data_IF_658564699078
#
_entry.id   IF_658564699078
#
_cell.length_a   1.000
_cell.length_b   1.000
_cell.length_c   1.000
_cell.angle_alpha   90.00
_cell.angle_beta   90.00
_cell.angle_gamma   90.00
#
_symmetry.space_group_name_H-M   'P 1'
#
loop_
_entity.id
_entity.type
_entity.pdbx_description
1 polymer ?
#
# COMPACT_ATOMS: atom_id res chain seq x y z
N UNK A 1 1.21 -20.98 -3.37
CA UNK A 1 0.87 -20.91 -4.70
C UNK A 1 0.21 -19.73 -4.62
N UNK A 2 0.71 -18.57 -4.88
CA UNK A 2 0.05 -17.20 -5.13
C UNK A 2 -1.12 -17.33 -5.93
N UNK A 3 -2.09 -17.14 -6.81
CA UNK A 3 -3.00 -17.07 -7.59
C UNK A 3 -2.34 -15.89 -8.62
N UNK A 4 -2.25 -16.03 -9.64
CA UNK A 4 -2.59 -15.25 -11.26
C UNK A 4 -3.45 -13.86 -10.79
N UNK A 5 -2.70 -12.75 -11.21
CA UNK A 5 -3.24 -11.86 -11.14
C UNK A 5 -4.72 -11.14 -10.47
N UNK A 6 -4.28 -10.53 -9.06
CA UNK A 6 -5.52 -10.46 -8.67
C UNK A 6 -6.74 -9.19 -9.48
N UNK A 7 -8.00 -9.13 -9.63
CA UNK A 7 -9.06 -8.60 -10.36
C UNK A 7 -8.27 -7.13 -9.79
N UNK A 8 -9.17 -5.69 -10.43
CA UNK A 8 -9.75 -5.08 -9.94
C UNK A 8 -10.45 -4.65 -8.81
N UNK A 9 -11.35 -5.59 -9.26
CA UNK A 9 -12.46 -4.83 -7.72
C UNK A 9 -11.93 -5.95 -6.46
N UNK A 10 -11.16 -6.96 -6.48
CA UNK A 10 -10.34 -7.75 -5.29
C UNK A 10 -9.03 -6.55 -4.32
N UNK A 11 -8.93 -6.05 -5.76
CA UNK A 11 -7.49 -5.26 -5.08
C UNK A 11 -8.69 -3.45 -4.76
N UNK A 12 -8.91 -3.66 -5.06
CA UNK A 12 -9.87 -2.13 -4.78
C UNK A 12 -10.89 -2.48 -3.25
N UNK A 13 -11.25 -3.66 -3.01
CA UNK A 13 -11.92 -3.80 -2.34
C UNK A 13 -10.68 -4.58 -0.74
N UNK A 14 -9.71 -5.18 -1.03
CA UNK A 14 -8.74 -5.17 -0.11
C UNK A 14 -7.92 -3.40 0.11
N UNK A 15 -7.91 -2.60 -0.87
CA UNK A 15 -7.28 -1.36 -0.39
C UNK A 15 -8.42 -0.67 0.50
N UNK A 16 -10.04 -0.48 0.21
CA UNK A 16 -10.68 0.18 0.67
C UNK A 16 -10.67 -0.34 2.29
N UNK A 17 -11.18 -1.95 2.51
CA UNK A 17 -11.10 -2.24 3.83
C UNK A 17 -10.03 -2.95 5.03
N UNK A 18 -8.69 -2.97 4.17
CA UNK A 18 -7.83 -3.76 4.87
C UNK A 18 -6.99 -2.91 4.94
N UNK A 19 -6.63 -1.57 4.31
CA UNK A 19 -5.42 -0.32 4.33
C UNK A 19 -6.52 1.06 4.98
N UNK A 20 -7.95 1.24 4.24
CA UNK A 20 -8.24 2.74 4.51
C UNK A 20 -9.07 2.48 5.91
N UNK A 21 -9.89 1.70 5.74
CA UNK A 21 -10.75 1.01 6.95
C UNK A 21 -10.11 0.56 7.98
N UNK A 22 -8.85 0.08 8.12
CA UNK A 22 -8.69 -0.84 9.10
C UNK A 22 -8.12 -0.15 10.40
N UNK A 23 -7.89 -0.52 11.40
CA UNK A 23 -7.63 0.39 12.53
C UNK A 23 -6.11 0.53 13.35
N UNK A 24 -5.71 -1.22 13.11
CA UNK A 24 -4.83 -1.45 13.93
C UNK A 24 -3.86 -1.38 12.88
N UNK A 25 -2.55 -0.46 12.98
CA UNK A 25 -1.46 -0.33 12.52
C UNK A 25 -0.77 -1.55 11.78
N UNK A 26 -0.23 -2.52 12.41
CA UNK A 26 0.43 -3.67 12.24
C UNK A 26 -0.55 -4.65 11.14
N UNK A 27 -1.62 -4.87 11.27
CA UNK A 27 -2.55 -5.02 10.36
C UNK A 27 -2.50 -4.59 9.40
N UNK A 28 -2.46 -3.27 9.53
CA UNK A 28 -2.74 -2.44 7.99
C UNK A 28 -1.46 -2.50 7.51
N UNK A 29 -0.21 -2.29 7.95
CA UNK A 29 1.23 -2.74 7.21
C UNK A 29 1.58 -3.38 7.15
N UNK A 30 0.63 -5.03 7.41
CA UNK A 30 0.97 -6.46 6.61
C UNK A 30 0.28 -6.03 5.14
N UNK A 31 -0.76 -5.34 5.46
CA UNK A 31 -1.85 -5.22 4.22
C UNK A 31 -1.23 -4.43 2.84
N UNK A 32 -0.99 -3.26 3.50
CA UNK A 32 0.30 -2.03 2.47
C UNK A 32 1.30 -2.99 1.81
N UNK A 33 2.18 -4.01 2.31
CA UNK A 33 3.13 -4.54 1.75
C UNK A 33 2.66 -6.01 0.66
N UNK A 34 1.74 -6.43 1.59
CA UNK A 34 0.98 -7.33 0.50
C UNK A 34 0.28 -6.53 -0.71
N UNK A 35 -0.50 -5.48 -0.90
CA UNK A 35 -1.03 -4.83 -1.69
C UNK A 35 -0.67 -4.10 -2.77
N UNK A 36 0.47 -3.24 -2.38
CA UNK A 36 1.07 -1.90 -3.33
C UNK A 36 2.64 -2.22 -3.28
N UNK A 37 3.20 -2.46 -4.48
CA UNK A 37 4.43 -2.77 -5.72
C UNK A 37 5.51 -1.73 -4.55
N UNK A 38 6.51 -2.22 -4.03
CA UNK A 38 7.33 -1.73 -3.75
C UNK A 38 7.51 -0.41 -4.73
N UNK A 39 7.55 -0.24 -5.92
CA UNK A 39 7.57 0.74 -6.49
C UNK A 39 6.20 1.43 -6.80
N UNK A 40 6.24 2.55 -6.02
CA UNK A 40 4.78 3.23 -6.21
C UNK A 40 5.00 4.42 -6.65
N UNK A 41 4.62 4.83 -7.71
CA UNK A 41 5.10 5.97 -8.40
C UNK A 41 3.41 7.26 -8.01
N UNK A 42 3.69 7.85 -6.94
CA UNK A 42 3.23 9.34 -7.24
C UNK A 42 2.83 10.38 -8.68
N UNK A 43 2.26 10.99 -9.42
CA UNK A 43 2.06 11.68 -10.17
C UNK A 43 2.35 13.13 -9.66
N UNK A 44 2.95 13.09 -8.45
CA UNK A 44 3.16 14.96 -8.18
C UNK A 44 4.91 14.43 -8.25
N UNK A 45 5.45 14.71 -9.42
CA UNK A 45 6.89 14.98 -9.73
C UNK A 45 7.56 14.55 -8.75
N UNK A 46 7.83 12.88 -8.55
CA UNK A 46 8.48 12.15 -7.84
C UNK A 46 8.47 11.39 -7.45
N UNK A 47 9.55 10.15 -7.59
CA UNK A 47 9.73 9.13 -7.77
C UNK A 47 9.83 8.48 -6.32
N UNK A 48 9.18 8.09 -5.19
CA UNK A 48 9.08 7.27 -4.51
C UNK A 48 9.09 5.98 -4.08
N UNK A 49 10.60 5.58 -4.45
CA UNK A 49 10.88 4.17 -4.09
C UNK A 49 10.53 3.77 -3.05
N UNK A 50 9.42 2.53 -2.66
CA UNK A 50 9.75 2.01 -1.04
C UNK A 50 10.33 0.69 -1.45
N UNK A 51 12.01 0.42 -1.48
CA UNK A 51 12.93 -0.12 -1.99
C UNK A 51 13.38 -1.33 -1.05
N UNK A 52 12.61 -1.45 0.16
CA UNK A 52 12.64 -2.25 1.34
C UNK A 52 11.89 -1.94 1.91
N UNK A 53 11.17 -2.95 2.86
CA UNK A 53 9.71 -2.95 3.98
C UNK A 53 10.29 -2.94 5.41
N UNK A 54 11.50 -1.45 5.54
CA UNK A 54 11.94 -0.91 6.37
C UNK A 54 10.83 -0.12 6.78
N UNK A 55 11.03 0.65 8.31
CA UNK A 55 10.17 1.25 9.31
C UNK A 55 10.15 2.46 8.02
N UNK A 56 11.12 2.92 7.65
CA UNK A 56 10.63 4.09 6.54
C UNK A 56 10.27 4.32 5.28
N UNK A 57 10.49 3.22 4.78
CA UNK A 57 9.24 2.67 3.54
C UNK A 57 8.06 2.82 4.17
N UNK A 58 7.76 1.31 5.10
CA UNK A 58 6.20 1.58 5.43
C UNK A 58 5.34 3.17 5.99
N UNK A 59 6.39 4.07 7.06
CA UNK A 59 6.16 5.70 7.28
C UNK A 59 5.66 6.59 5.96
N UNK A 60 6.14 6.08 4.84
CA UNK A 60 6.25 6.40 3.20
C UNK A 60 5.12 6.61 2.73
N UNK A 61 4.64 5.12 2.54
CA UNK A 61 3.58 4.66 2.28
C UNK A 61 2.48 5.05 3.24
N UNK A 62 2.34 5.22 4.17
CA UNK A 62 0.97 6.05 4.78
C UNK A 62 1.19 7.14 4.79
N UNK A 63 2.07 8.11 4.04
CA UNK A 63 2.45 9.75 3.76
C UNK A 63 1.69 9.92 2.57
N UNK A 64 1.85 8.75 1.63
CA UNK A 64 1.50 8.72 0.03
C UNK A 64 -0.41 8.43 0.47
N UNK A 65 -0.59 7.51 1.01
CA UNK A 65 -2.09 6.94 1.32
C UNK A 65 -2.62 8.22 2.17
N UNK A 66 -2.10 8.80 3.69
CA UNK A 66 -2.32 9.52 3.78
C UNK A 66 -3.03 11.08 2.95
N UNK A 67 -2.64 11.57 2.02
CA UNK A 67 -2.36 12.39 0.79
C UNK A 67 -3.36 12.08 -0.29
N UNK A 68 -3.94 10.73 -0.26
CA UNK A 68 -4.81 10.54 -1.39
C UNK A 68 -6.51 10.51 -0.45
N UNK A 69 -7.05 10.92 0.69
CA UNK A 69 -7.65 11.18 1.55
C UNK A 69 -8.06 12.78 1.59
#
# INVERSE_FOLDING_TARGET
MFPISATISELMHAKLLEVFNERDSARRSTAIARIYADDIRTDDDGVTTAHAASETSIQLIYHVISQML
#
